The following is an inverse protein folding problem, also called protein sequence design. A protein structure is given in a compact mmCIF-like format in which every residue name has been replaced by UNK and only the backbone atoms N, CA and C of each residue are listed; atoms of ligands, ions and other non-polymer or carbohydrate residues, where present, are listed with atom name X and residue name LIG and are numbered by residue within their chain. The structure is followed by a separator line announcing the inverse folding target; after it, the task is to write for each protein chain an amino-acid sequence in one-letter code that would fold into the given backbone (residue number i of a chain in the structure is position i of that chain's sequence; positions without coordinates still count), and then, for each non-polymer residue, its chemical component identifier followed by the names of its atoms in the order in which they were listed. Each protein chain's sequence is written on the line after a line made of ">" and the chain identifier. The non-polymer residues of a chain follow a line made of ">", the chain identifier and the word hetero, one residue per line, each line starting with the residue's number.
data_IF_256618438112
#
_entry.id   IF_256618438112
#
_cell.length_a   1.000
_cell.length_b   1.000
_cell.length_c   1.000
_cell.angle_alpha   90.00
_cell.angle_beta   90.00
_cell.angle_gamma   90.00
#
_symmetry.space_group_name_H-M   'P 1'
#
loop_
_entity.id
_entity.type
_entity.pdbx_description
1 polymer ?
#
# COMPACT_ATOMS: atom_id res chain seq x y z
N UNK A 1 -0.32 6.19 12.93
CA UNK A 1 -0.65 5.17 11.65
C UNK A 1 0.45 5.39 10.67
N UNK A 2 1.58 4.51 10.40
CA UNK A 2 2.77 4.57 10.00
C UNK A 2 2.78 4.65 8.29
N UNK A 3 3.26 5.47 7.65
CA UNK A 3 2.61 5.23 5.81
C UNK A 3 3.59 4.02 5.53
N UNK A 4 2.67 3.28 4.39
CA UNK A 4 3.45 2.68 3.86
C UNK A 4 4.35 3.00 2.76
N UNK A 5 5.46 2.69 2.79
CA UNK A 5 7.00 2.97 1.79
C UNK A 5 6.33 3.36 0.35
N UNK A 6 4.98 3.07 -0.33
CA UNK A 6 4.09 3.44 -1.48
C UNK A 6 3.49 4.99 -1.02
N UNK A 7 3.19 4.74 0.01
CA UNK A 7 2.98 6.52 0.01
C UNK A 7 3.52 7.26 0.19
N UNK A 8 4.64 7.18 0.69
CA UNK A 8 5.67 8.65 0.33
C UNK A 8 6.28 9.06 -0.91
N UNK A 9 6.74 7.35 -1.71
CA UNK A 9 7.05 8.06 -3.32
C UNK A 9 5.76 8.80 -4.08
N UNK A 10 4.75 8.19 -3.75
CA UNK A 10 3.50 9.17 -4.32
C UNK A 10 3.45 10.53 -3.85
N UNK A 11 3.48 10.69 -2.61
CA UNK A 11 3.21 11.96 -2.04
C UNK A 11 4.77 13.08 -2.97
N UNK A 12 5.83 12.42 -3.10
CA UNK A 12 6.94 13.15 -3.33
C UNK A 12 6.82 13.18 -4.46
N UNK A 13 5.65 12.58 -5.58
CA UNK A 13 5.71 12.57 -7.16
C UNK A 13 4.36 13.96 -7.12
N UNK A 14 3.42 13.74 -6.34
CA UNK A 14 2.72 14.62 -6.38
C UNK A 14 3.17 16.40 -5.27
N UNK A 15 3.99 16.36 -4.59
CA UNK A 15 4.70 17.64 -3.92
C UNK A 15 5.55 18.03 -5.75
N UNK A 16 6.30 17.06 -6.21
CA UNK A 16 6.99 17.41 -7.24
C UNK A 16 6.24 17.74 -8.33
N UNK A 17 4.92 17.43 -8.58
CA UNK A 17 4.20 17.49 -9.73
C UNK A 17 3.36 19.39 -9.24
N UNK A 18 3.28 19.35 -8.24
CA UNK A 18 2.47 20.93 -7.46
C UNK A 18 3.93 21.62 -7.40
N UNK A 19 4.97 21.51 -7.12
CA UNK A 19 6.17 21.86 -7.40
C UNK A 19 6.68 22.91 -8.44
N UNK A 20 6.14 21.73 -9.75
CA UNK A 20 6.92 22.22 -11.16
C UNK A 20 5.50 23.23 -11.37
N UNK A 21 4.35 22.77 -11.12
CA UNK A 21 3.21 23.48 -11.34
C UNK A 21 3.19 25.19 -10.97
N UNK A 22 3.46 25.54 -9.77
CA UNK A 22 3.76 26.38 -8.69
C UNK A 22 5.25 27.23 -9.71
N UNK A 23 6.20 26.07 -10.40
CA UNK A 23 7.43 27.07 -10.98
C UNK A 23 6.86 27.59 -12.01
N UNK A 24 5.98 26.58 -13.12
CA UNK A 24 5.33 27.03 -14.23
C UNK A 24 4.35 28.33 -13.97
N UNK A 25 3.85 28.35 -13.18
CA UNK A 25 2.62 29.94 -12.40
C UNK A 25 3.93 31.11 -11.97
N UNK A 26 4.75 30.51 -11.57
CA UNK A 26 5.54 32.00 -11.17
C UNK A 26 6.61 32.55 -12.31
N UNK A 27 6.84 31.78 -13.25
CA UNK A 27 7.15 31.86 -14.84
C UNK A 27 6.53 32.49 -15.70
N UNK A 28 5.52 32.37 -15.92
CA UNK A 28 3.78 32.73 -16.35
C UNK A 28 3.77 34.16 -15.64
N UNK A 29 3.74 34.28 -14.78
CA UNK A 29 3.42 35.68 -14.03
C UNK A 29 4.50 36.53 -14.04
N UNK A 30 5.94 36.14 -14.22
CA UNK A 30 7.42 36.84 -14.13
C UNK A 30 7.34 37.54 -15.39
N UNK A 31 6.56 36.75 -16.79
CA UNK A 31 6.79 36.76 -18.09
C UNK A 31 5.65 37.44 -18.57
N UNK A 32 4.44 37.33 -17.93
CA UNK A 32 3.23 37.41 -18.75
C UNK A 32 2.54 38.84 -17.86
N UNK A 33 2.20 38.88 -16.59
CA UNK A 33 2.13 39.75 -15.75
C UNK A 33 0.61 39.17 -15.01
N UNK A 34 -0.51 39.78 -14.60
CA UNK A 34 -1.28 39.46 -13.90
C UNK A 34 -2.96 38.83 -15.17
N UNK A 35 -2.20 39.56 -16.14
CA UNK A 35 -3.55 39.75 -17.67
C UNK A 35 -3.26 37.94 -18.44
N UNK A 36 -2.48 37.75 -17.59
CA UNK A 36 -2.14 36.52 -18.35
C UNK A 36 -2.53 35.62 -17.91
N UNK A 37 -2.73 35.44 -16.09
CA UNK A 37 -3.82 34.23 -15.40
C UNK A 37 -5.06 34.55 -15.79
N UNK A 38 -5.37 32.84 -17.02
CA UNK A 38 -6.49 32.64 -17.63
C UNK A 38 -6.86 31.90 -16.12
N UNK A 39 -8.48 32.41 -15.93
CA UNK A 39 -8.99 31.65 -15.00
C UNK A 39 -9.47 30.18 -15.21
N UNK A 40 -9.69 29.89 -16.57
CA UNK A 40 -9.99 28.54 -17.39
C UNK A 40 -8.76 27.68 -17.12
N UNK A 41 -7.10 27.90 -16.98
CA UNK A 41 -6.36 27.38 -17.02
C UNK A 41 -6.45 26.63 -15.47
N UNK A 42 -6.38 27.81 -14.33
CA UNK A 42 -6.12 27.74 -12.69
C UNK A 42 -7.78 26.53 -12.30
N UNK A 43 -8.71 26.82 -13.03
CA UNK A 43 -10.06 26.25 -12.80
C UNK A 43 -9.44 24.14 -13.02
N UNK A 44 -8.81 24.40 -14.35
CA UNK A 44 -8.69 23.35 -15.40
C UNK A 44 -7.48 22.33 -13.84
N UNK A 45 -6.50 22.88 -13.67
CA UNK A 45 -5.36 22.45 -12.68
C UNK A 45 -6.23 22.22 -11.43
N UNK A 46 -7.32 23.10 -10.94
CA UNK A 46 -7.42 22.74 -9.55
C UNK A 46 -8.22 21.62 -9.65
N UNK A 47 -9.29 21.25 -10.53
CA UNK A 47 -9.58 20.03 -10.99
C UNK A 47 -9.02 18.72 -10.87
N UNK A 48 -8.01 19.12 -11.42
CA UNK A 48 -6.85 17.59 -11.57
C UNK A 48 -6.46 17.03 -10.48
N UNK A 49 -5.78 18.48 -9.79
CA UNK A 49 -5.28 18.36 -8.61
C UNK A 49 -6.54 17.73 -7.19
N UNK A 50 -7.67 18.41 -7.47
CA UNK A 50 -8.72 17.44 -6.61
C UNK A 50 -9.14 16.12 -7.12
N UNK A 51 -9.24 16.25 -8.41
CA UNK A 51 -9.30 14.26 -9.10
C UNK A 51 -8.23 13.42 -8.48
N UNK A 52 -7.16 14.03 -8.62
CA UNK A 52 -5.96 12.68 -8.02
C UNK A 52 -6.17 12.30 -6.62
N UNK A 53 -6.53 13.49 -5.90
CA UNK A 53 -6.88 12.92 -4.66
C UNK A 53 -8.04 12.76 -4.15
N UNK A 54 -9.20 12.65 -5.01
CA UNK A 54 -10.51 11.94 -5.26
C UNK A 54 -9.86 10.22 -5.39
N UNK A 55 -9.65 10.19 -6.50
CA UNK A 55 -9.11 8.88 -7.11
C UNK A 55 -8.43 8.13 -5.59
N UNK A 56 -7.14 9.01 -5.18
CA UNK A 56 -6.88 7.97 -4.41
C UNK A 56 -7.53 7.61 -3.34
N UNK A 57 -8.61 8.62 -2.74
CA UNK A 57 -9.55 8.30 -1.52
C UNK A 57 -10.65 7.20 -2.25
N UNK A 58 -10.99 7.27 -3.73
CA UNK A 58 -12.04 6.19 -3.77
C UNK A 58 -11.20 4.44 -3.80
N UNK A 59 -10.31 4.84 -4.05
CA UNK A 59 -9.64 3.56 -4.55
C UNK A 59 -9.11 3.01 -3.39
N UNK A 60 -8.64 3.63 -1.70
CA UNK A 60 -8.60 3.09 -0.87
C UNK A 60 -9.85 2.24 0.42
N UNK A 61 -11.03 3.63 0.12
CA UNK A 61 -12.52 3.14 -0.16
C UNK A 61 -12.57 1.57 -0.90
N UNK A 62 -12.52 1.77 -2.06
CA UNK A 62 -12.96 0.51 -2.69
C UNK A 62 -11.88 -0.64 -2.25
N UNK A 63 -10.64 -0.65 -1.97
CA UNK A 63 -10.27 -1.61 -1.29
C UNK A 63 -10.28 -1.77 0.27
N UNK A 64 -11.28 -0.97 1.12
CA UNK A 64 -12.02 -0.92 2.08
C UNK A 64 -13.48 -1.91 1.66
N UNK A 65 -13.65 -1.64 1.22
CA UNK A 65 -15.41 -2.01 0.85
C UNK A 65 -14.80 -3.63 0.11
N UNK A 66 -14.26 -4.01 -0.97
CA UNK A 66 -13.50 -5.18 -1.05
C UNK A 66 -13.24 -6.17 0.21
N UNK A 67 -12.32 -5.47 0.94
CA UNK A 67 -11.69 -6.43 2.47
C UNK A 67 -13.22 -6.51 3.49
N UNK A 68 -13.70 -5.60 3.08
CA UNK A 68 -15.25 -6.17 4.23
C UNK A 68 -16.18 -7.25 3.46
N UNK A 69 -16.34 -7.17 2.36
CA UNK A 69 -17.00 -8.44 0.94
C UNK A 69 -16.68 -9.29 0.68
N UNK A 70 -15.27 -9.68 1.26
CA UNK A 70 -14.04 -10.82 1.38
C UNK A 70 -14.42 -11.44 3.08
N UNK A 71 -14.82 -10.88 4.20
CA UNK A 71 -15.45 -11.30 5.06
C UNK A 71 -14.47 -11.94 5.93
N UNK A 72 -14.73 -12.86 7.06
CA UNK A 72 -13.36 -13.31 7.48
C UNK A 72 -12.23 -13.86 6.83
N UNK A 73 -11.60 -13.93 6.65
CA UNK A 73 -10.10 -14.35 6.67
C UNK A 73 -9.45 -15.79 7.56
N UNK A 74 -9.25 -16.86 6.99
CA UNK A 74 -8.58 -17.44 7.95
C UNK A 74 -7.56 -17.48 7.31
N UNK A 75 -6.22 -17.65 8.06
CA UNK A 75 -4.76 -17.98 7.22
C UNK A 75 -4.11 -18.99 8.00
N UNK A 76 -4.12 -20.27 7.00
CA UNK A 76 -2.88 -21.14 7.98
C UNK A 76 -1.68 -20.79 7.30
N UNK A 77 -0.60 -20.65 8.27
CA UNK A 77 0.59 -20.66 7.81
C UNK A 77 1.42 -22.19 7.95
N UNK A 78 2.07 -23.01 6.84
CA UNK A 78 2.41 -24.30 7.05
C UNK A 78 4.13 -24.26 6.55
N UNK A 79 4.67 -25.67 6.95
CA UNK A 79 5.49 -25.21 5.79
C UNK A 79 5.64 -25.81 4.57
N UNK A 80 4.61 -25.85 4.16
CA UNK A 80 4.24 -25.86 2.51
C UNK A 80 3.80 -24.30 1.80
N UNK A 81 3.57 -23.54 2.88
CA UNK A 81 3.35 -22.46 2.24
C UNK A 81 2.07 -21.92 2.73
N UNK A 82 1.63 -20.35 2.26
CA UNK A 82 0.77 -19.64 3.39
C UNK A 82 -1.13 -19.98 2.23
N UNK A 83 -1.85 -20.85 3.29
CA UNK A 83 -3.46 -21.07 2.62
C UNK A 83 -4.01 -19.62 3.62
N UNK A 84 -4.97 -18.62 2.74
CA UNK A 84 -5.75 -18.10 3.03
C UNK A 84 -6.87 -18.71 2.28
N UNK A 85 -7.93 -19.15 3.43
CA UNK A 85 -9.39 -19.25 3.47
C UNK A 85 -10.11 -18.11 3.19
N UNK A 86 -10.72 -17.72 2.82
CA UNK A 86 -12.22 -16.92 2.65
C UNK A 86 -13.54 -17.70 2.16
N UNK A 87 -14.25 -17.21 3.09
CA UNK A 87 -15.82 -17.86 2.92
C UNK A 87 -16.15 -17.80 1.20
N UNK A 88 -15.41 -17.23 0.28
CA UNK A 88 -15.32 -17.28 -1.11
C UNK A 88 -14.33 -18.17 -1.64
N UNK A 89 -13.44 -18.01 -1.19
CA UNK A 89 -12.19 -18.10 -1.89
C UNK A 89 -10.70 -18.97 -1.01
N UNK A 90 -10.18 -19.40 -1.74
CA UNK A 90 -8.84 -20.59 -1.00
C UNK A 90 -8.04 -19.93 -2.22
N UNK A 91 -6.60 -19.55 -1.35
CA UNK A 91 -6.00 -18.88 -2.31
C UNK A 91 -4.63 -19.61 -1.59
N UNK A 92 -3.35 -20.37 -2.25
CA UNK A 92 -2.97 -20.68 -1.23
C UNK A 92 -1.22 -20.08 -2.38
N UNK A 93 -0.37 -19.79 -1.17
CA UNK A 93 1.03 -18.67 -1.65
C UNK A 93 1.85 -19.41 -0.87
N UNK A 94 2.83 -19.77 -1.95
CA UNK A 94 3.99 -20.28 -1.75
C UNK A 94 5.44 -19.54 -0.78
N UNK A 95 5.84 -19.79 0.40
CA UNK A 95 6.75 -18.80 0.61
C UNK A 95 7.92 -17.92 -0.35
N UNK A 96 8.30 -18.31 -1.26
CA UNK A 96 8.96 -17.53 -2.93
C UNK A 96 7.94 -16.57 -3.51
N UNK A 97 6.65 -16.90 -2.90
CA UNK A 97 6.72 -15.35 -3.29
C UNK A 97 6.46 -13.91 -2.48
N UNK A 98 7.14 -14.16 -1.50
CA UNK A 98 7.39 -13.47 -0.59
C UNK A 98 8.93 -13.14 -0.25
N UNK A 99 9.44 -11.72 0.02
CA UNK A 99 11.22 -11.56 -0.15
C UNK A 99 11.97 -11.26 0.96
N UNK A 100 10.55 -10.97 1.78
CA UNK A 100 11.08 -9.91 2.97
C UNK A 100 9.61 -9.90 4.01
N UNK A 101 10.56 -10.33 5.17
CA UNK A 101 9.51 -9.95 6.22
C UNK A 101 10.16 -9.00 7.31
N UNK A 102 9.15 -8.39 8.30
CA UNK A 102 9.24 -7.85 9.22
C UNK A 102 8.65 -7.90 10.46
N UNK A 103 8.60 -7.96 11.63
CA UNK A 103 8.15 -8.44 12.57
C UNK A 103 7.41 -6.93 13.63
N UNK A 104 6.15 -6.14 13.68
CA UNK A 104 6.17 -5.46 14.89
C UNK A 104 5.13 -6.09 15.83
N UNK A 105 5.31 -5.25 16.77
CA UNK A 105 4.63 -5.91 18.25
C UNK A 105 3.17 -6.16 18.07
N UNK A 106 2.26 -5.92 17.20
CA UNK A 106 1.02 -6.72 17.83
C UNK A 106 0.76 -7.26 15.60
N UNK A 107 1.50 -7.64 14.92
CA UNK A 107 1.43 -8.40 13.57
C UNK A 107 2.86 -8.63 13.26
N UNK A 108 3.16 -9.78 12.06
CA UNK A 108 4.17 -10.28 11.77
C UNK A 108 3.82 -9.65 9.75
N UNK A 109 4.30 -8.98 8.99
CA UNK A 109 4.59 -8.57 7.79
C UNK A 109 5.42 -8.80 6.85
N UNK A 110 4.70 -9.64 5.85
CA UNK A 110 5.24 -10.59 4.64
C UNK A 110 5.14 -9.14 3.45
N UNK A 111 6.23 -8.85 2.77
CA UNK A 111 6.41 -8.08 1.43
C UNK A 111 6.87 -9.25 0.25
N UNK A 112 6.38 -9.02 -0.77
CA UNK A 112 6.62 -9.11 -2.12
C UNK A 112 8.13 -8.58 -2.66
N UNK A 113 8.90 -9.35 -3.43
CA UNK A 113 9.71 -8.59 -4.01
C UNK A 113 9.96 -7.73 -5.22
N UNK A 114 8.41 -7.54 -5.68
CA UNK A 114 8.13 -6.84 -6.86
C UNK A 114 8.51 -5.44 -6.54
N UNK A 115 9.20 -4.72 -7.65
CA UNK A 115 8.80 -3.48 -7.75
C UNK A 115 7.88 -2.67 -7.92
N UNK A 116 7.26 -3.51 -9.17
CA UNK A 116 5.53 -3.00 -9.89
C UNK A 116 4.95 -2.82 -8.76
N UNK A 117 4.15 -4.10 -7.95
CA UNK A 117 3.14 -4.56 -7.32
C UNK A 117 4.00 -5.22 -5.96
N UNK A 118 3.88 -4.06 -4.64
CA UNK A 118 4.24 -4.86 -3.49
C UNK A 118 2.68 -5.12 -3.02
N UNK A 119 2.79 -6.53 -2.88
CA UNK A 119 2.21 -7.60 -1.97
C UNK A 119 2.17 -7.11 -0.91
N UNK A 120 1.37 -7.22 0.22
CA UNK A 120 1.81 -7.34 1.71
C UNK A 120 0.80 -8.21 2.36
N UNK A 121 1.49 -9.19 3.17
CA UNK A 121 0.40 -9.51 3.53
C UNK A 121 0.82 -9.72 5.09
N UNK A 122 -0.34 -9.43 6.12
CA UNK A 122 0.16 -8.95 7.32
C UNK A 122 -1.20 -9.63 8.12
N UNK A 123 -0.44 -10.50 9.23
CA UNK A 123 -0.62 -11.54 10.14
C UNK A 123 -0.93 -11.20 11.04
N UNK A 124 -2.04 -10.71 11.74
CA UNK A 124 -2.26 -10.28 12.93
C UNK A 124 -2.25 -11.32 14.43
N UNK A 125 -0.92 -10.91 15.45
CA UNK A 125 -0.53 -11.76 16.28
C UNK A 125 -1.52 -12.04 17.24
N UNK A 126 -2.68 -11.28 17.32
CA UNK A 126 -3.98 -11.79 18.17
C UNK A 126 -4.96 -13.12 17.48
N UNK A 127 -4.83 -13.06 16.12
CA UNK A 127 -5.35 -14.13 15.89
C UNK A 127 -4.60 -15.49 15.65
N UNK A 128 -3.42 -15.46 16.72
CA UNK A 128 -2.59 -16.93 17.04
C UNK A 128 -3.88 -17.30 18.35
N UNK A 129 -4.04 -18.84 18.10
CA UNK A 129 -4.64 -19.49 19.17
C UNK A 129 -3.89 -19.40 20.40
N UNK A 130 -2.52 -19.83 20.87
CA UNK A 130 -2.02 -19.43 21.64
C UNK A 130 -0.67 -18.29 21.60
N UNK A 131 0.22 -17.87 22.66
CA UNK A 131 1.01 -16.94 22.96
C UNK A 131 2.43 -18.02 22.13
N UNK A 132 2.29 -19.31 22.21
CA UNK A 132 3.44 -20.11 21.91
C UNK A 132 3.68 -19.95 20.04
N UNK A 133 2.31 -20.08 19.37
CA UNK A 133 2.31 -20.01 18.20
C UNK A 133 2.93 -18.95 17.29
N UNK A 134 3.10 -17.56 18.06
CA UNK A 134 4.11 -16.66 17.88
C UNK A 134 5.50 -17.10 17.79
N UNK A 135 5.97 -17.36 18.36
CA UNK A 135 7.16 -17.90 17.88
C UNK A 135 7.34 -19.14 17.39
N UNK A 136 6.24 -20.12 16.76
CA UNK A 136 6.27 -20.97 15.96
C UNK A 136 6.05 -20.37 14.62
N UNK A 137 6.08 -19.08 14.10
CA UNK A 137 4.86 -18.31 13.39
C UNK A 137 6.45 -17.85 12.95
N UNK A 138 7.18 -17.23 13.75
CA UNK A 138 8.60 -16.15 14.07
C UNK A 138 9.76 -17.46 13.35
N UNK A 139 9.79 -18.53 13.93
CA UNK A 139 10.71 -19.98 13.36
C UNK A 139 10.61 -20.47 11.78
N UNK A 140 9.10 -20.42 11.55
CA UNK A 140 8.91 -20.84 10.35
C UNK A 140 8.98 -19.43 9.10
N UNK A 141 8.64 -18.20 9.66
CA UNK A 141 8.90 -17.23 8.76
C UNK A 141 10.58 -17.52 8.45
N UNK A 142 11.38 -17.28 9.31
CA UNK A 142 12.70 -17.07 9.27
C UNK A 142 13.39 -17.92 8.82
N UNK A 143 12.84 -19.02 8.92
CA UNK A 143 13.42 -20.77 8.05
C UNK A 143 13.16 -20.31 6.23
N UNK A 144 12.14 -19.85 5.95
CA UNK A 144 11.43 -20.04 4.37
C UNK A 144 11.90 -18.53 3.85
N UNK A 145 12.22 -17.66 4.92
CA UNK A 145 12.81 -16.17 3.95
C UNK A 145 14.28 -16.40 3.86
N UNK A 146 15.04 -17.10 5.02
CA UNK A 146 16.41 -17.01 5.08
C UNK A 146 17.16 -17.98 3.87
N UNK A 147 16.24 -18.58 3.14
CA UNK A 147 16.59 -19.50 2.09
C UNK A 147 16.61 -19.14 0.91
N UNK A 148 15.99 -17.64 0.86
CA UNK A 148 15.81 -17.38 -0.42
C UNK A 148 16.81 -16.38 -0.88
#
# INVERSE_FOLDING_TARGET
>A
MRHSPAGRWCYRFLWGLAALLALASAIILLTGGVDAFDPGMWSFLLIICLLLVAVRWLTALALLAYARHLGEHRVMVDEEGISTVSERHTNQTNWGFYGRSFESRRVFVLITPDVWGTGVLILPKRGLAAPQDAERLRSLIAEHLAAA
#
